data_IF_937471587729
#
_entry.id   IF_937471587729
#
_cell.length_a   1.000
_cell.length_b   1.000
_cell.length_c   1.000
_cell.angle_alpha   90.00
_cell.angle_beta   90.00
_cell.angle_gamma   90.00
#
_symmetry.space_group_name_H-M   'P 1'
#
loop_
_entity.id
_entity.type
_entity.pdbx_description
1 polymer ?
#
# COMPACT_ATOMS: atom_id res chain seq x y z
N UNK A 1 2.62 6.67 -13.15
CA UNK A 1 2.40 7.84 -12.53
C UNK A 1 3.95 8.47 -11.75
N UNK A 2 4.64 9.52 -12.69
CA UNK A 2 5.91 10.20 -12.76
C UNK A 2 6.39 10.76 -11.24
N UNK A 3 5.29 11.13 -10.55
CA UNK A 3 5.38 11.67 -9.20
C UNK A 3 4.82 10.77 -8.23
N UNK A 4 4.63 9.41 -8.36
CA UNK A 4 4.31 8.55 -7.46
C UNK A 4 5.26 7.96 -6.74
N UNK A 5 5.47 8.30 -5.29
CA UNK A 5 6.21 7.65 -4.08
C UNK A 5 5.08 6.56 -3.40
N UNK A 6 5.84 5.22 -3.17
CA UNK A 6 4.91 3.91 -3.02
C UNK A 6 5.85 3.18 -1.83
N UNK A 7 5.15 3.50 -0.43
CA UNK A 7 6.33 3.04 0.76
C UNK A 7 5.49 1.66 1.44
N UNK A 8 6.23 0.76 1.27
CA UNK A 8 5.74 -0.51 2.05
C UNK A 8 5.81 0.10 3.42
N UNK A 9 4.49 0.05 4.19
CA UNK A 9 4.64 0.24 5.89
C UNK A 9 5.19 -0.23 6.93
N UNK A 10 6.13 -0.30 7.76
CA UNK A 10 6.54 -1.37 8.84
C UNK A 10 6.10 -1.11 10.03
N UNK A 11 5.31 -1.75 10.97
CA UNK A 11 5.05 -1.74 12.46
C UNK A 11 5.96 -1.32 13.19
N UNK A 12 7.36 -1.09 12.69
CA UNK A 12 8.51 -0.58 13.72
C UNK A 12 9.10 0.76 13.32
N UNK A 13 8.62 1.16 12.13
CA UNK A 13 8.09 2.53 12.19
C UNK A 13 7.66 3.79 13.42
N UNK A 14 8.91 4.75 13.83
CA UNK A 14 8.93 5.91 14.32
C UNK A 14 8.27 7.17 13.27
N UNK A 15 8.52 8.01 13.63
CA UNK A 15 7.66 9.32 13.10
C UNK A 15 8.93 9.90 12.29
N UNK A 16 10.11 9.62 12.87
CA UNK A 16 11.45 10.02 11.51
C UNK A 16 11.60 8.68 11.00
N UNK A 17 11.62 7.24 11.01
CA UNK A 17 11.87 6.53 10.20
C UNK A 17 10.70 7.00 9.02
N UNK A 18 9.46 7.41 9.26
CA UNK A 18 8.69 7.31 8.24
C UNK A 18 8.77 8.62 6.99
N UNK A 19 9.27 9.77 7.64
CA UNK A 19 9.67 10.71 6.78
C UNK A 19 10.96 10.06 5.96
N UNK A 20 12.48 9.84 6.63
CA UNK A 20 13.38 9.15 5.90
C UNK A 20 12.53 8.34 5.12
N UNK A 21 12.25 7.38 4.79
CA UNK A 21 11.45 6.42 3.89
C UNK A 21 10.92 7.56 3.04
N UNK A 22 10.38 8.06 3.57
CA UNK A 22 9.52 8.97 2.24
C UNK A 22 10.86 9.53 1.36
N UNK A 23 11.62 10.53 2.06
CA UNK A 23 12.56 11.37 1.32
C UNK A 23 13.16 10.06 0.28
N UNK A 24 13.90 9.18 0.63
CA UNK A 24 14.69 8.01 -0.11
C UNK A 24 13.90 7.64 -1.09
N UNK A 25 12.12 7.56 -0.93
CA UNK A 25 11.46 7.14 -2.30
C UNK A 25 11.50 8.52 -3.33
N UNK A 26 11.86 9.67 -2.57
CA UNK A 26 11.68 10.74 -3.64
C UNK A 26 13.22 11.30 -4.12
N UNK A 27 14.35 10.42 -3.77
CA UNK A 27 15.66 10.59 -3.76
C UNK A 27 16.03 11.99 -3.67
N UNK A 28 15.99 12.67 -2.03
CA UNK A 28 16.19 13.34 -1.83
C UNK A 28 17.04 13.09 -0.50
N UNK A 29 18.63 13.93 -0.76
CA UNK A 29 19.22 13.56 0.96
C UNK A 29 18.78 14.15 2.07
N UNK A 30 19.16 13.39 2.82
CA UNK A 30 18.21 14.11 3.73
C UNK A 30 19.49 13.78 5.90
N UNK A 31 20.70 13.34 5.62
CA UNK A 31 21.62 13.51 6.32
C UNK A 31 21.94 14.66 6.60
N UNK A 32 21.77 14.63 7.90
CA UNK A 32 21.67 15.97 9.31
C UNK A 32 20.27 16.33 9.54
N UNK A 33 19.70 16.20 8.77
CA UNK A 33 18.21 17.02 8.81
C UNK A 33 17.99 16.43 10.23
N UNK A 34 16.40 17.50 10.86
CA UNK A 34 15.96 16.54 11.92
C UNK A 34 14.48 16.74 11.35
N UNK A 35 13.82 16.29 12.25
CA UNK A 35 12.37 15.61 12.12
C UNK A 35 11.45 16.63 11.12
N UNK A 36 11.78 18.02 11.40
CA UNK A 36 11.49 19.19 11.21
C UNK A 36 11.71 19.48 9.75
N UNK A 37 12.98 19.44 9.44
CA UNK A 37 13.58 19.94 7.91
C UNK A 37 12.97 18.70 7.52
N UNK A 38 12.98 17.33 7.51
CA UNK A 38 12.53 16.12 6.67
C UNK A 38 11.09 16.89 6.52
N UNK A 39 10.40 17.15 7.54
CA UNK A 39 9.19 17.24 6.68
C UNK A 39 8.64 18.81 6.08
N UNK A 40 9.48 19.77 6.48
CA UNK A 40 9.57 20.81 5.51
C UNK A 40 9.95 20.22 4.25
N UNK A 41 11.41 19.39 3.78
CA UNK A 41 11.63 19.32 2.80
C UNK A 41 10.56 18.18 1.70
N UNK A 42 10.06 17.20 2.64
CA UNK A 42 8.93 16.87 1.74
C UNK A 42 7.94 17.40 0.98
N UNK A 43 7.25 18.73 2.22
CA UNK A 43 6.38 19.16 1.61
C UNK A 43 6.67 20.19 0.79
N UNK A 44 7.81 21.05 0.63
CA UNK A 44 8.01 21.39 -0.38
C UNK A 44 8.24 20.98 -1.65
N UNK A 45 9.04 19.59 -1.83
CA UNK A 45 9.48 19.00 -2.94
C UNK A 45 8.10 18.22 -3.58
N UNK A 46 7.09 17.92 -2.88
CA UNK A 46 5.53 17.97 -2.92
C UNK A 46 4.62 18.46 -3.79
N UNK A 47 5.04 20.05 -2.99
CA UNK A 47 4.49 21.19 -3.87
C UNK A 47 4.70 21.69 -4.74
N UNK A 48 5.81 21.21 -5.31
CA UNK A 48 6.77 22.09 -6.40
C UNK A 48 6.53 20.58 -7.68
N UNK A 49 5.90 19.38 -7.39
CA UNK A 49 5.95 18.62 -8.06
C UNK A 49 4.52 18.38 -8.84
N UNK A 50 3.99 18.21 -10.11
CA UNK A 50 3.52 18.59 -10.66
C UNK A 50 2.27 16.95 -10.62
N UNK A 51 0.82 16.96 -9.88
CA UNK A 51 0.31 15.88 -9.10
C UNK A 51 0.81 14.67 -8.51
N UNK A 52 1.43 15.14 -7.55
CA UNK A 52 1.93 14.09 -6.73
C UNK A 52 1.55 13.23 -6.38
N UNK A 53 1.52 11.89 -5.87
CA UNK A 53 0.83 10.90 -4.80
C UNK A 53 1.77 10.39 -4.27
N UNK A 54 0.89 9.74 -2.83
CA UNK A 54 1.94 9.21 -2.20
C UNK A 54 1.20 7.79 -1.89
N UNK A 55 1.64 6.52 -2.13
CA UNK A 55 0.81 5.18 -1.45
C UNK A 55 1.51 4.77 -0.77
N UNK A 56 0.85 4.43 0.39
CA UNK A 56 1.15 3.87 1.96
C UNK A 56 1.00 2.27 1.71
N UNK A 57 1.40 1.34 1.47
CA UNK A 57 0.87 -0.05 1.41
C UNK A 57 1.29 -0.43 2.93
N UNK A 58 0.17 -1.41 3.23
CA UNK A 58 0.56 -2.23 4.37
C UNK A 58 0.30 -1.12 5.78
N UNK A 59 -0.76 -0.15 5.52
CA UNK A 59 -0.80 1.81 6.39
C UNK A 59 -1.51 0.89 7.57
N UNK A 60 -1.96 -0.50 7.59
CA UNK A 60 -2.33 -1.04 9.19
C UNK A 60 -1.18 -1.67 10.17
N UNK A 61 0.01 -1.63 9.53
CA UNK A 61 1.01 -1.98 9.79
C UNK A 61 1.42 -0.42 11.35
N UNK A 62 1.50 0.63 10.28
CA UNK A 62 1.82 2.03 11.24
C UNK A 62 0.73 1.98 12.27
N UNK A 63 2.28 2.87 13.49
CA UNK A 63 1.64 3.17 15.60
C UNK A 63 0.73 3.87 15.02
N UNK A 64 -0.31 3.94 16.01
CA UNK A 64 -0.72 5.08 16.22
C UNK A 64 0.01 6.74 16.49
N UNK A 65 1.44 6.52 16.52
CA UNK A 65 2.26 7.99 16.65
C UNK A 65 2.16 8.33 15.44
N UNK A 66 2.44 7.06 14.19
CA UNK A 66 2.82 7.39 13.00
C UNK A 66 1.41 8.23 12.09
N UNK A 67 0.09 7.34 12.73
CA UNK A 67 -0.77 7.89 11.93
C UNK A 67 -1.47 9.01 12.04
N UNK A 68 -1.32 9.28 13.50
CA UNK A 68 -1.73 10.77 13.66
C UNK A 68 -0.25 12.16 13.13
N UNK A 69 0.87 11.44 13.41
CA UNK A 69 1.35 12.20 12.58
C UNK A 69 1.46 12.79 11.11
N UNK A 70 0.59 11.71 10.45
CA UNK A 70 0.05 11.48 8.90
C UNK A 70 -1.04 13.40 9.06
N UNK A 71 -1.76 13.46 10.31
CA UNK A 71 -2.27 14.63 9.90
C UNK A 71 -1.50 15.85 10.12
N UNK A 72 -0.42 15.94 10.26
CA UNK A 72 0.17 17.13 10.24
C UNK A 72 0.71 17.21 8.70
N UNK A 73 1.14 16.14 8.37
CA UNK A 73 1.78 15.72 6.57
C UNK A 73 0.25 16.43 5.61
N UNK A 74 -0.86 15.71 6.12
CA UNK A 74 -1.74 15.83 4.81
C UNK A 74 -2.42 17.66 4.92
N UNK A 75 -2.24 18.08 6.48
CA UNK A 75 -2.95 19.01 6.25
C UNK A 75 -2.01 20.26 5.78
N UNK A 76 -0.74 19.82 5.69
CA UNK A 76 0.29 20.60 4.77
C UNK A 76 0.31 20.17 3.21
N UNK A 77 -0.04 19.72 2.92
CA UNK A 77 -0.61 18.74 1.80
C UNK A 77 -2.13 18.94 0.65
N UNK A 78 -2.77 19.47 1.84
CA UNK A 78 -4.27 19.25 1.32
C UNK A 78 -4.53 20.42 -0.04
N UNK A 79 -5.32 19.76 -0.88
CA UNK A 79 -5.09 19.97 -2.43
C UNK A 79 -4.10 20.54 -3.07
N UNK A 80 -2.60 19.65 -2.74
CA UNK A 80 -1.66 19.69 -3.80
C UNK A 80 -1.01 18.07 -3.89
N UNK A 81 -1.22 16.85 -2.94
CA UNK A 81 -0.56 15.76 -3.21
C UNK A 81 -2.14 14.86 -3.11
N UNK A 82 -2.37 13.66 -3.60
CA UNK A 82 -3.08 12.81 -3.86
C UNK A 82 -2.22 11.81 -2.55
N UNK A 83 -3.03 11.53 -1.94
CA UNK A 83 -2.67 10.07 -0.86
C UNK A 83 -3.31 9.13 -1.08
N UNK A 84 -3.08 7.86 -0.82
CA UNK A 84 -3.82 6.36 -0.89
C UNK A 84 -3.32 6.00 0.58
N UNK A 85 -4.03 5.21 1.15
CA UNK A 85 -3.95 4.13 2.47
C UNK A 85 -4.11 2.70 2.06
N UNK A 86 -3.28 1.79 1.78
CA UNK A 86 -3.87 0.44 1.36
C UNK A 86 -3.34 -0.16 2.80
N UNK A 87 -4.40 -0.90 3.11
CA UNK A 87 -4.28 -1.67 4.03
C UNK A 87 -5.90 -2.93 4.13
N UNK A 88 -5.15 -3.55 5.09
CA UNK A 88 -6.41 -4.79 5.54
C UNK A 88 -7.64 -3.74 6.28
N UNK A 89 -8.77 -4.36 6.72
CA UNK A 89 -9.76 -3.80 7.23
C UNK A 89 -9.48 -3.54 8.60
N UNK A 90 -8.32 -4.72 9.21
CA UNK A 90 -7.74 -3.75 10.56
C UNK A 90 -7.38 -1.95 10.70
N UNK A 91 -7.10 -1.83 9.79
CA UNK A 91 -6.92 -0.30 9.93
C UNK A 91 -8.34 0.04 10.13
N UNK A 92 -9.25 0.46 8.79
CA UNK A 92 -10.56 1.08 9.27
C UNK A 92 -11.58 0.46 10.48
N UNK A 93 -11.17 -1.09 11.27
CA UNK A 93 -11.80 -1.44 12.69
C UNK A 93 -10.48 -0.60 13.56
N UNK A 94 -9.65 -0.52 13.43
CA UNK A 94 -9.01 0.41 14.59
C UNK A 94 -9.40 2.06 14.77
N UNK A 95 -9.61 2.88 13.42
CA UNK A 95 -10.07 3.71 13.63
C UNK A 95 -11.35 4.44 13.96
N UNK A 96 -12.64 3.15 13.92
CA UNK A 96 -14.06 2.78 14.08
C UNK A 96 -13.66 2.74 15.77
N UNK A 97 -13.41 1.76 16.21
CA UNK A 97 -12.61 1.48 17.93
C UNK A 97 -11.96 2.59 18.17
N UNK A 98 -11.27 3.39 17.56
CA UNK A 98 -10.38 4.67 18.14
C UNK A 98 -11.37 5.71 18.66
N UNK A 99 -12.58 5.84 17.92
CA UNK A 99 -13.35 6.78 17.71
C UNK A 99 -14.56 6.85 18.94
N UNK A 100 -14.60 5.46 18.94
CA UNK A 100 -15.90 5.37 20.00
C UNK A 100 -15.45 4.64 21.11
N UNK A 101 -13.72 4.60 21.61
CA UNK A 101 -12.54 5.35 22.81
C UNK A 101 -12.61 6.60 22.93
N UNK A 102 -12.93 7.39 22.06
CA UNK A 102 -12.76 8.93 22.22
C UNK A 102 -11.09 9.18 22.19
N UNK A 103 -10.54 8.03 21.58
CA UNK A 103 -8.96 8.66 21.71
C UNK A 103 -8.55 9.39 20.34
N UNK A 104 -7.41 10.11 21.53
CA UNK A 104 -7.06 11.32 20.27
C UNK A 104 -6.51 11.37 18.72
N UNK A 105 -7.18 12.02 17.62
CA UNK A 105 -6.84 11.95 16.72
C UNK A 105 -7.26 10.78 15.89
N UNK A 106 -7.99 10.53 16.27
CA UNK A 106 -9.16 9.47 15.74
C UNK A 106 -10.38 9.65 15.20
N UNK A 107 -10.62 10.63 15.47
CA UNK A 107 -11.85 11.44 14.33
C UNK A 107 -11.43 12.46 13.15
N UNK A 108 -10.01 12.98 13.52
CA UNK A 108 -9.79 13.47 12.39
C UNK A 108 -8.79 12.41 11.34
N UNK A 109 -8.36 11.98 11.99
CA UNK A 109 -7.77 10.35 10.64
C UNK A 109 -8.84 10.49 10.28
N UNK A 110 -10.29 9.83 10.55
CA UNK A 110 -11.55 9.65 9.62
C UNK A 110 -12.32 10.30 9.08
N UNK A 111 -12.14 11.84 9.21
CA UNK A 111 -12.60 13.15 8.53
C UNK A 111 -11.49 12.86 7.22
N UNK A 112 -10.13 13.18 7.63
CA UNK A 112 -9.20 13.11 6.59
C UNK A 112 -9.04 11.97 5.20
N UNK A 113 -9.05 10.60 6.07
CA UNK A 113 -9.01 9.55 4.71
C UNK A 113 -10.41 9.53 4.39
N UNK A 114 -11.14 10.27 4.91
CA UNK A 114 -12.69 10.53 4.20
C UNK A 114 -13.83 9.26 4.66
N UNK A 115 -14.85 9.26 4.39
CA UNK A 115 -15.88 7.83 4.97
C UNK A 115 -16.01 7.03 4.29
N UNK A 116 -15.32 7.07 2.72
CA UNK A 116 -15.69 5.76 2.10
C UNK A 116 -14.07 5.04 1.66
N UNK A 117 -14.08 3.53 2.18
CA UNK A 117 -13.56 2.54 1.99
C UNK A 117 -13.54 2.11 0.91
N UNK A 118 -12.73 1.99 -0.32
CA UNK A 118 -12.65 1.02 -1.66
C UNK A 118 -11.98 -0.60 -1.32
N UNK A 119 -13.66 -1.15 -1.08
CA UNK A 119 -12.71 -2.62 -0.77
C UNK A 119 -12.35 -3.30 -1.94
N UNK A 120 -11.34 -3.62 -2.33
CA UNK A 120 -10.75 -4.40 -3.56
C UNK A 120 -11.36 -6.23 -3.31
N UNK A 121 -12.04 -6.44 -3.78
CA UNK A 121 -11.98 -7.88 -3.90
C UNK A 121 -11.10 -8.89 -4.39
N UNK A 122 -11.29 -9.91 -3.97
CA UNK A 122 -9.86 -11.20 -4.20
C UNK A 122 -10.50 -11.43 -6.01
N UNK A 123 -9.03 -12.42 -6.41
CA UNK A 123 -9.43 -12.43 -8.25
C UNK A 123 -10.66 -13.85 -7.79
N UNK A 124 -11.01 -13.09 -9.37
CA UNK A 124 -12.22 -14.38 -9.44
C UNK A 124 -11.27 -15.09 -10.67
N UNK A 125 -12.78 -16.00 -11.42
CA UNK A 125 -11.97 -17.09 -12.09
C UNK A 125 -11.46 -16.68 -13.27
N UNK A 126 -12.12 -15.30 -14.22
CA UNK A 126 -11.85 -14.84 -15.16
C UNK A 126 -10.49 -14.19 -15.30
N UNK A 127 -10.52 -13.39 -13.50
CA UNK A 127 -8.70 -12.73 -14.00
C UNK A 127 -7.72 -13.78 -13.33
N UNK A 128 -8.10 -14.81 -12.95
CA UNK A 128 -6.74 -16.17 -12.71
C UNK A 128 -6.91 -16.99 -14.69
N UNK A 129 -7.76 -16.73 -15.24
CA UNK A 129 -7.62 -17.20 -16.62
C UNK A 129 -7.08 -16.22 -17.10
N UNK A 130 -6.79 -15.16 -17.31
CA UNK A 130 -6.24 -13.99 -17.58
C UNK A 130 -5.13 -13.97 -17.37
N UNK A 131 -4.46 -14.14 -16.06
CA UNK A 131 -2.99 -14.11 -15.55
C UNK A 131 -2.16 -15.38 -15.64
N UNK A 132 -2.81 -16.51 -15.87
CA UNK A 132 -2.39 -17.62 -16.43
C UNK A 132 -2.30 -17.43 -17.70
N UNK A 133 -2.93 -17.57 -18.47
CA UNK A 133 -2.66 -17.10 -19.98
C UNK A 133 -1.99 -16.34 -20.23
N UNK A 134 -1.49 -15.05 -19.49
CA UNK A 134 -0.88 -14.32 -19.73
C UNK A 134 0.73 -14.56 -19.17
N UNK A 135 0.80 -16.02 -18.92
CA UNK A 135 1.84 -16.57 -18.17
C UNK A 135 2.29 -17.85 -18.90
N UNK A 136 1.58 -18.35 -20.03
CA UNK A 136 1.76 -19.48 -20.90
C UNK A 136 1.05 -20.71 -20.34
N UNK A 137 0.20 -20.76 -19.08
CA UNK A 137 -0.14 -21.41 -18.65
C UNK A 137 -1.52 -21.85 -19.17
N UNK A 138 -2.04 -22.37 -20.33
CA UNK A 138 -3.47 -22.55 -21.53
C UNK A 138 -3.96 -23.75 -21.42
N UNK A 139 -3.47 -24.58 -20.55
CA UNK A 139 -4.60 -25.78 -19.78
C UNK A 139 -5.72 -25.84 -19.09
N UNK A 140 -6.93 -25.62 -19.50
CA UNK A 140 -8.23 -25.54 -18.97
C UNK A 140 -7.98 -26.05 -17.76
N UNK A 141 -7.72 -27.47 -17.42
CA UNK A 141 -7.72 -27.95 -16.47
C UNK A 141 -6.95 -27.35 -15.68
N UNK A 142 -5.36 -27.01 -15.52
CA UNK A 142 -4.85 -26.49 -15.10
C UNK A 142 -5.33 -25.07 -14.34
N UNK A 143 -5.74 -24.27 -15.23
CA UNK A 143 -6.54 -22.98 -14.92
C UNK A 143 -7.14 -23.33 -13.84
N UNK A 144 -8.47 -23.97 -14.18
CA UNK A 144 -9.78 -24.72 -13.33
C UNK A 144 -9.14 -24.90 -11.22
N UNK A 145 -7.67 -25.92 -11.50
CA UNK A 145 -7.02 -26.03 -10.41
C UNK A 145 -6.73 -25.43 -9.49
N UNK A 146 -6.15 -24.17 -10.19
CA UNK A 146 -5.78 -22.82 -9.94
C UNK A 146 -6.07 -22.30 -9.55
N UNK A 147 -7.85 -21.86 -9.87
CA UNK A 147 -9.01 -20.90 -9.45
C UNK A 147 -8.98 -21.80 -8.10
N UNK A 148 -9.16 -23.20 -7.82
CA UNK A 148 -9.82 -23.82 -6.92
C UNK A 148 -9.11 -23.54 -5.84
N UNK A 149 -8.04 -23.50 -5.82
CA UNK A 149 -6.60 -24.13 -4.98
C UNK A 149 -6.14 -22.53 -4.13
N UNK A 150 -6.56 -21.22 -5.54
CA UNK A 150 -5.94 -19.82 -4.84
C UNK A 150 -7.27 -18.96 -3.87
N UNK A 151 -8.07 -19.68 -3.70
CA UNK A 151 -9.33 -18.90 -2.60
C UNK A 151 -9.19 -17.39 -2.59
N UNK A 152 -8.80 -17.12 -3.81
CA UNK A 152 -9.20 -15.46 -4.26
C UNK A 152 -7.50 -14.70 -3.70
N UNK A 153 -6.87 -15.53 -3.57
CA UNK A 153 -5.01 -15.15 -3.15
C UNK A 153 -4.44 -14.67 -4.36
N UNK A 154 -3.88 -13.56 -5.08
CA UNK A 154 -3.29 -13.51 -6.17
C UNK A 154 -2.03 -14.32 -5.76
N UNK A 155 -1.06 -14.51 -4.60
CA UNK A 155 0.41 -14.71 -4.80
C UNK A 155 -0.02 -16.34 -4.56
N UNK A 156 -0.88 -17.16 -4.34
CA UNK A 156 -1.04 -18.24 -4.43
C UNK A 156 -1.58 -18.95 -6.06
N UNK A 157 -2.00 -18.05 -6.66
CA UNK A 157 -2.15 -18.06 -8.16
C UNK A 157 -0.67 -18.07 -8.67
N UNK A 158 0.03 -16.83 -8.19
CA UNK A 158 1.56 -17.20 -8.88
C UNK A 158 2.41 -17.92 -8.52
N UNK A 159 2.36 -18.62 -7.44
CA UNK A 159 3.18 -20.06 -7.04
C UNK A 159 2.64 -21.04 -7.54
N UNK A 160 1.17 -21.14 -7.86
CA UNK A 160 0.43 -22.11 -8.58
C UNK A 160 1.11 -22.34 -9.84
N UNK A 161 0.87 -20.94 -10.79
CA UNK A 161 2.18 -21.03 -12.25
C UNK A 161 3.32 -20.94 -12.14
N UNK A 162 3.93 -20.35 -11.03
CA UNK A 162 5.45 -21.24 -11.14
C UNK A 162 5.66 -22.80 -11.01
N UNK A 163 5.06 -23.50 -9.95
CA UNK A 163 5.11 -24.84 -9.84
C UNK A 163 4.28 -25.76 -11.07
N UNK A 164 3.66 -24.80 -11.71
CA UNK A 164 3.26 -25.76 -13.15
C UNK A 164 4.14 -25.57 -14.41
N UNK A 165 5.19 -24.66 -14.29
CA UNK A 165 6.16 -24.08 -15.32
C UNK A 165 7.69 -25.11 -15.41
N UNK A 166 7.92 -25.74 -13.78
CA UNK A 166 9.07 -25.93 -13.26
C UNK A 166 9.03 -27.70 -13.71
N UNK A 167 7.46 -27.87 -13.35
CA UNK A 167 7.08 -29.13 -13.84
C UNK A 167 7.38 -29.83 -15.48
N UNK A 168 6.67 -28.67 -16.34
CA UNK A 168 7.05 -28.69 -17.59
C UNK A 168 8.64 -29.01 -18.12
N UNK A 169 8.86 -28.12 -17.51
CA UNK A 169 10.54 -28.23 -17.84
C UNK A 169 11.09 -29.40 -17.68
N UNK A 170 11.15 -30.32 -15.96
CA UNK A 170 11.21 -31.14 -15.93
C UNK A 170 10.84 -32.47 -16.46
N UNK A 171 9.46 -32.31 -17.27
CA UNK A 171 9.22 -33.53 -18.41
C UNK A 171 9.76 -33.52 -19.35
N UNK A 172 10.06 -32.53 -19.77
CA UNK A 172 11.22 -31.88 -21.27
C UNK A 172 12.55 -32.31 -21.33
N UNK A 173 13.62 -32.42 -20.22
CA UNK A 173 14.35 -33.57 -20.01
C UNK A 173 14.75 -34.84 -19.60
#
# INVERSE_FOLDING_TARGET
HKNAYLLSCAEYWNRKEFLVQLLTAMGVDYTGYTVAEMMNEIVKKLKSSENPLIILDEADKLPDTVLYFFITLYNRLEDHCGIILCATDHLSKRIQKGIKLNRKGYKEINSRIGRKFIELRGVNATDVAQICMANGVEDTKEIKRIFNECDGDLRRVKRSIHAYKNRKVNEQD
#
